data_IF_652377577060
#
_entry.id   IF_652377577060
#
_cell.length_a   1.000
_cell.length_b   1.000
_cell.length_c   1.000
_cell.angle_alpha   90.00
_cell.angle_beta   90.00
_cell.angle_gamma   90.00
#
_symmetry.space_group_name_H-M   'P 1'
#
loop_
_entity.id
_entity.type
_entity.pdbx_description
1 polymer ?
#
# COMPACT_ATOMS: atom_id res chain seq x y z
N UNK A 1 16.17 -0.72 -4.66
CA UNK A 1 14.79 -1.63 -4.29
C UNK A 1 15.66 -1.95 -2.74
N UNK A 2 14.79 -1.91 -1.97
CA UNK A 2 15.20 -2.52 -0.28
C UNK A 2 14.45 -3.88 -0.51
N UNK A 3 15.00 -4.93 -0.58
CA UNK A 3 15.04 -6.11 -0.41
C UNK A 3 15.08 -6.61 0.67
N UNK A 4 13.41 -6.66 0.92
CA UNK A 4 12.64 -7.61 2.13
C UNK A 4 13.03 -8.79 1.86
N UNK A 5 13.94 -9.56 2.85
CA UNK A 5 13.97 -10.41 2.96
C UNK A 5 13.05 -11.41 3.64
N UNK A 6 12.29 -12.41 3.16
CA UNK A 6 10.74 -12.79 3.53
C UNK A 6 11.03 -13.97 4.07
N UNK A 7 11.45 -14.10 5.43
CA UNK A 7 11.63 -15.21 5.99
C UNK A 7 9.96 -16.35 6.34
N UNK A 8 9.93 -16.99 5.12
CA UNK A 8 8.99 -17.47 4.99
C UNK A 8 8.27 -18.76 5.86
N UNK A 9 9.30 -18.73 7.00
CA UNK A 9 9.38 -20.18 8.50
C UNK A 9 8.42 -19.26 9.43
N UNK A 10 9.14 -17.81 9.59
CA UNK A 10 8.18 -17.14 10.24
C UNK A 10 7.01 -16.89 10.38
N UNK A 11 6.49 -16.47 9.06
CA UNK A 11 5.62 -16.10 8.55
C UNK A 11 4.62 -17.42 8.70
N UNK A 12 4.93 -18.36 8.33
CA UNK A 12 4.04 -19.68 8.17
C UNK A 12 3.62 -20.34 9.55
N UNK A 13 5.02 -19.78 10.45
CA UNK A 13 4.65 -20.21 12.15
C UNK A 13 3.72 -18.91 12.59
N UNK A 14 3.34 -17.98 12.23
CA UNK A 14 2.34 -17.18 12.46
C UNK A 14 0.90 -17.06 11.87
N UNK A 15 0.95 -18.01 10.70
CA UNK A 15 -0.81 -18.39 10.15
C UNK A 15 -0.38 -17.78 8.94
N UNK A 16 0.52 -16.80 8.72
CA UNK A 16 0.46 -15.81 7.28
C UNK A 16 0.78 -16.50 6.26
N UNK A 17 0.30 -16.09 5.43
CA UNK A 17 0.79 -16.51 3.89
C UNK A 17 0.86 -14.86 2.94
N UNK A 18 1.75 -15.03 1.84
CA UNK A 18 2.23 -14.16 1.64
C UNK A 18 1.38 -14.27 -0.14
N UNK A 19 0.74 -12.65 -0.17
CA UNK A 19 0.47 -12.05 -1.09
C UNK A 19 0.85 -12.81 -2.44
N UNK A 20 -0.06 -13.11 -3.40
CA UNK A 20 0.52 -13.56 -4.85
C UNK A 20 0.24 -12.73 -6.18
N UNK A 21 0.91 -12.53 -7.42
CA UNK A 21 0.72 -11.82 -8.54
C UNK A 21 1.14 -10.43 -8.38
N UNK A 22 2.48 -10.48 -7.72
CA UNK A 22 3.56 -8.93 -7.34
C UNK A 22 3.05 -8.89 -6.47
N UNK A 23 1.88 -8.76 -5.78
CA UNK A 23 1.54 -7.65 -4.90
C UNK A 23 2.67 -7.72 -3.17
N UNK A 24 2.78 -6.78 -3.02
CA UNK A 24 3.46 -7.03 -1.45
C UNK A 24 2.55 -7.01 -0.03
N UNK A 25 2.88 -7.97 0.29
CA UNK A 25 2.20 -7.93 1.49
C UNK A 25 1.65 -9.52 2.07
N UNK A 26 0.69 -9.60 3.09
CA UNK A 26 0.71 -11.37 3.68
C UNK A 26 -1.10 -10.94 4.05
N UNK A 27 -1.68 -12.23 4.09
CA UNK A 27 -2.67 -12.68 4.54
C UNK A 27 -2.52 -12.71 6.23
N UNK A 28 -3.45 -12.61 7.65
CA UNK A 28 -3.02 -13.32 8.55
C UNK A 28 -4.22 -12.87 9.23
N UNK A 29 -5.18 -14.12 9.36
CA UNK A 29 -5.82 -14.26 10.83
C UNK A 29 -7.24 -13.37 10.54
N UNK A 30 -7.96 -13.17 9.05
CA UNK A 30 -8.86 -12.82 8.19
C UNK A 30 -8.65 -11.25 7.63
N UNK A 31 -7.15 -10.75 7.42
CA UNK A 31 -6.77 -9.84 7.55
C UNK A 31 -5.89 -10.25 6.37
N UNK A 32 -6.14 -9.02 4.62
CA UNK A 32 -4.95 -8.96 3.50
C UNK A 32 -4.64 -7.51 4.11
N UNK A 33 -3.15 -7.70 4.43
CA UNK A 33 -2.32 -6.41 4.71
C UNK A 33 -1.68 -6.46 3.51
N UNK A 34 -1.65 -5.30 2.88
CA UNK A 34 -0.59 -5.17 1.22
C UNK A 34 0.23 -3.58 1.51
N UNK A 35 0.86 -3.60 1.09
CA UNK A 35 1.80 -2.55 1.12
C UNK A 35 1.98 -2.35 -0.85
N UNK A 36 2.28 -0.80 -1.45
CA UNK A 36 2.22 -0.73 -3.01
C UNK A 36 3.40 0.83 -2.56
N UNK A 37 4.50 0.49 -3.09
CA UNK A 37 5.54 1.93 -3.13
C UNK A 37 5.59 2.28 -5.00
N UNK A 38 4.83 3.38 -4.82
CA UNK A 38 4.80 4.11 -6.23
C UNK A 38 5.58 5.78 -6.02
N UNK A 39 6.33 5.83 -7.65
CA UNK A 39 6.72 7.33 -7.64
C UNK A 39 5.91 8.29 -6.73
N UNK A 40 6.27 9.35 -6.61
CA UNK A 40 5.77 10.52 -6.40
C UNK A 40 4.81 10.96 -7.78
N UNK A 41 3.92 11.78 -7.05
CA UNK A 41 2.95 12.20 -8.58
C UNK A 41 3.51 13.12 -9.05
N UNK A 42 3.31 12.90 -10.58
CA UNK A 42 4.13 13.86 -11.72
C UNK A 42 3.01 15.54 -11.88
N UNK A 43 4.15 16.23 -12.37
CA UNK A 43 3.97 17.32 -12.44
C UNK A 43 1.60 17.92 -12.68
N UNK A 44 1.54 17.21 -14.00
CA UNK A 44 -0.04 17.13 -14.46
C UNK A 44 -0.42 16.46 -13.82
N UNK A 45 -0.36 15.40 -12.52
CA UNK A 45 -1.31 14.82 -11.38
C UNK A 45 -1.33 15.74 -10.47
N UNK A 46 -0.23 16.18 -10.05
CA UNK A 46 -0.04 17.76 -8.88
C UNK A 46 -1.22 18.39 -9.34
N UNK A 47 -1.14 19.31 -10.25
CA UNK A 47 -1.87 20.47 -10.79
C UNK A 47 -3.59 19.76 -11.03
N UNK A 48 -3.50 18.47 -11.42
CA UNK A 48 -5.08 17.83 -10.58
C UNK A 48 -5.51 18.03 -9.51
N UNK A 49 -4.82 17.18 -8.84
CA UNK A 49 -4.87 17.49 -7.48
C UNK A 49 -5.31 18.58 -6.91
N UNK A 50 -4.49 19.70 -7.03
CA UNK A 50 -4.41 20.55 -6.59
C UNK A 50 -5.51 21.82 -7.38
N UNK A 51 -5.73 21.84 -8.83
CA UNK A 51 -7.33 22.18 -8.88
C UNK A 51 -8.56 21.50 -8.34
N UNK A 52 -8.81 20.00 -8.00
CA UNK A 52 -9.85 19.42 -7.29
C UNK A 52 -9.82 19.65 -6.09
N UNK A 53 -8.74 19.81 -5.12
CA UNK A 53 -8.74 20.31 -3.65
C UNK A 53 -8.95 21.48 -3.13
N UNK A 54 -8.65 22.49 -4.38
CA UNK A 54 -8.89 24.14 -4.48
C UNK A 54 -7.21 24.75 -3.22
N UNK A 55 -6.02 23.67 -3.55
CA UNK A 55 -5.26 24.76 -3.11
C UNK A 55 -4.13 24.61 -3.35
N UNK A 56 -2.85 25.58 -3.42
CA UNK A 56 -1.72 25.34 -3.88
C UNK A 56 -0.82 25.25 -3.19
N UNK A 57 -0.94 24.33 -2.10
CA UNK A 57 0.26 23.63 -0.77
C UNK A 57 0.35 22.05 -0.72
N UNK A 58 0.34 21.77 -1.82
CA UNK A 58 0.38 20.34 -1.98
C UNK A 58 2.19 19.99 -1.51
N UNK A 59 2.54 19.56 -0.47
CA UNK A 59 3.94 18.58 -0.64
C UNK A 59 4.36 18.30 -2.06
N UNK A 60 5.69 18.99 -1.67
CA UNK A 60 6.85 18.59 -2.89
C UNK A 60 6.75 17.32 -3.40
N UNK A 61 6.65 16.28 -2.67
CA UNK A 61 6.83 14.88 -2.66
C UNK A 61 5.32 14.31 -2.15
N UNK A 62 4.48 14.25 -2.97
CA UNK A 62 3.23 13.57 -2.50
C UNK A 62 3.54 12.23 -3.34
N UNK A 63 3.71 11.44 -2.06
CA UNK A 63 3.19 9.34 -2.73
C UNK A 63 1.96 9.27 -2.68
N UNK A 64 0.83 10.44 -3.79
CA UNK A 64 -0.16 9.70 -3.92
C UNK A 64 -0.87 8.42 -4.33
N UNK A 65 -0.27 7.34 -5.01
CA UNK A 65 0.01 6.10 -5.22
C UNK A 65 0.30 4.79 -4.42
N UNK A 66 1.09 5.57 -3.58
CA UNK A 66 1.53 4.44 -2.35
C UNK A 66 0.71 4.37 -1.23
N UNK A 67 0.80 2.86 -0.61
CA UNK A 67 -0.63 2.69 -0.11
C UNK A 67 0.04 1.71 1.05
N UNK A 68 -0.17 1.62 2.20
CA UNK A 68 -0.55 0.68 2.93
C UNK A 68 -1.78 0.45 3.78
N UNK A 69 -2.53 -0.64 3.29
CA UNK A 69 -3.81 -0.93 3.16
C UNK A 69 -4.40 -2.33 4.06
N UNK A 70 -4.89 -2.28 4.88
CA UNK A 70 -5.66 -3.67 5.63
C UNK A 70 -6.98 -3.73 5.34
N UNK A 71 -7.22 -5.08 4.73
CA UNK A 71 -8.47 -5.06 4.63
C UNK A 71 -8.95 -6.69 5.29
N UNK A 72 -10.03 -6.23 5.71
CA UNK A 72 -11.30 -7.96 6.78
C UNK A 72 -11.40 -8.26 5.67
N UNK A 73 -10.80 -9.26 5.14
CA UNK A 73 -11.78 -10.07 4.20
C UNK A 73 -12.99 -10.73 4.33
N UNK A 74 -13.78 -11.01 5.03
CA UNK A 74 -15.05 -10.92 5.84
C UNK A 74 -15.75 -10.24 6.11
N UNK A 75 -15.51 -9.36 6.11
CA UNK A 75 -16.67 -7.85 6.52
C UNK A 75 -16.20 -6.85 5.18
N UNK A 76 -14.87 -6.73 4.84
CA UNK A 76 -14.66 -5.72 3.35
C UNK A 76 -14.17 -4.68 4.02
N UNK A 77 -14.25 -4.49 5.48
CA UNK A 77 -13.37 -3.23 6.30
C UNK A 77 -12.41 -3.16 5.30
N UNK A 78 -11.95 -2.13 5.02
CA UNK A 78 -10.53 -1.35 4.59
C UNK A 78 -10.15 -0.19 5.41
N UNK A 79 -9.01 -0.42 5.42
CA UNK A 79 -8.49 0.88 6.60
C UNK A 79 -6.69 1.14 5.64
#
# INVERSE_FOLDING_TARGET
KMELEIDEKELKAAGAEPLTNGRLGLRIRGWEIESSNRPILTSPELLLWEQKLKTSHLPEMVFGNSVLSLTHLASGTKI
#
